data_IF_807257292595
#
_entry.id   IF_807257292595
#
_cell.length_a   1.000
_cell.length_b   1.000
_cell.length_c   1.000
_cell.angle_alpha   90.00
_cell.angle_beta   90.00
_cell.angle_gamma   90.00
#
_symmetry.space_group_name_H-M   'P 1'
#
loop_
_entity.id
_entity.type
_entity.pdbx_description
1 polymer ?
#
# COMPACT_ATOMS: atom_id res chain seq x y z
N UNK A 1 -10.09 23.17 10.47
CA UNK A 1 -10.25 21.51 10.16
C UNK A 1 -11.31 21.10 9.64
N UNK A 2 -11.73 20.85 8.67
CA UNK A 2 -12.94 19.30 8.13
C UNK A 2 -12.92 18.23 8.87
N UNK A 3 -13.62 17.85 9.67
CA UNK A 3 -13.70 16.55 10.02
C UNK A 3 -14.73 15.47 8.82
N UNK A 4 -13.57 14.75 8.09
CA UNK A 4 -13.82 13.88 7.81
C UNK A 4 -14.07 12.98 8.73
N UNK A 5 -15.75 12.30 8.39
CA UNK A 5 -16.20 10.93 9.21
C UNK A 5 -15.61 9.79 8.87
N UNK A 6 -15.47 9.12 9.74
CA UNK A 6 -14.47 7.65 9.23
C UNK A 6 -16.07 6.96 9.68
N UNK A 7 -16.51 6.12 9.03
CA UNK A 7 -17.64 5.38 9.01
C UNK A 7 -16.79 3.35 9.16
N UNK A 8 -17.08 2.76 9.78
CA UNK A 8 -17.16 1.59 10.13
C UNK A 8 -18.98 0.61 10.39
N UNK A 9 -18.51 0.06 9.31
CA UNK A 9 -19.75 -0.96 9.35
C UNK A 9 -19.35 -2.50 9.36
N UNK A 10 -19.66 -2.93 10.28
CA UNK A 10 -19.41 -4.42 10.48
C UNK A 10 -20.61 -5.34 11.17
N UNK A 11 -20.68 -6.52 10.20
CA UNK A 11 -22.11 -7.64 10.48
C UNK A 11 -21.29 -8.84 10.74
N UNK A 12 -21.49 -9.43 12.11
CA UNK A 12 -21.15 -11.01 12.35
C UNK A 12 -21.76 -11.37 13.29
N UNK A 13 -20.85 -12.82 13.51
CA UNK A 13 -21.18 -13.74 14.44
C UNK A 13 -20.28 -13.99 15.17
N UNK A 14 -20.37 -14.12 16.68
CA UNK A 14 -18.87 -14.45 17.12
C UNK A 14 -19.88 -16.03 17.79
N UNK A 15 -18.54 -16.94 17.92
CA UNK A 15 -18.90 -18.54 18.70
C UNK A 15 -17.95 -18.50 19.55
N UNK A 16 -18.01 -18.18 21.10
CA UNK A 16 -17.18 -18.47 22.01
C UNK A 16 -16.52 -19.34 22.51
N UNK A 17 -17.53 -20.33 22.20
CA UNK A 17 -16.85 -21.95 22.11
C UNK A 17 -16.09 -22.38 21.38
N UNK A 18 -16.09 -21.88 20.45
CA UNK A 18 -14.95 -22.42 19.34
C UNK A 18 -13.59 -21.12 19.04
N UNK A 19 -13.92 -20.14 19.94
CA UNK A 19 -13.19 -18.51 19.96
C UNK A 19 -12.88 -18.23 18.47
N UNK A 20 -14.26 -18.10 18.01
CA UNK A 20 -14.06 -17.71 16.07
C UNK A 20 -14.87 -16.87 16.03
N UNK A 21 -14.59 -15.61 15.10
CA UNK A 21 -15.42 -14.15 14.88
C UNK A 21 -15.87 -14.96 13.46
N UNK A 22 -16.80 -14.67 12.59
CA UNK A 22 -17.29 -14.93 11.36
C UNK A 22 -17.78 -13.30 10.83
N UNK A 23 -17.59 -12.48 9.89
CA UNK A 23 -17.92 -11.16 9.64
C UNK A 23 -17.98 -11.55 8.38
N UNK A 24 -19.45 -11.25 8.31
CA UNK A 24 -19.98 -11.76 6.79
C UNK A 24 -19.86 -10.59 6.03
N UNK A 25 -19.97 -9.42 6.33
CA UNK A 25 -19.30 -7.77 5.69
C UNK A 25 -19.07 -6.62 6.70
N UNK A 26 -17.79 -6.70 6.52
CA UNK A 26 -17.12 -5.29 7.11
C UNK A 26 -16.79 -4.05 6.08
N UNK A 27 -16.79 -3.11 6.49
CA UNK A 27 -16.23 -2.14 5.67
C UNK A 27 -15.74 -0.57 6.79
N UNK A 28 -14.59 -0.13 6.42
CA UNK A 28 -13.88 1.01 6.57
C UNK A 28 -14.30 2.19 5.72
N UNK A 29 -14.78 3.19 5.45
CA UNK A 29 -14.83 4.14 4.85
C UNK A 29 -13.99 5.32 5.50
N UNK A 30 -13.02 6.09 4.42
CA UNK A 30 -12.87 6.95 5.19
C UNK A 30 -12.53 8.09 3.67
N UNK A 31 -11.26 9.40 3.95
CA UNK A 31 -11.37 10.31 2.91
C UNK A 31 -10.27 9.70 2.10
N UNK A 32 -9.30 8.98 3.03
CA UNK A 32 -7.75 8.57 2.15
C UNK A 32 -7.90 7.33 1.89
N UNK A 33 -8.50 6.25 2.95
CA UNK A 33 -8.75 4.77 2.67
C UNK A 33 -10.41 4.43 2.99
N UNK A 34 -10.63 3.46 1.91
CA UNK A 34 -11.93 3.33 2.05
C UNK A 34 -11.48 1.10 2.01
N UNK A 35 -12.06 0.21 2.39
CA UNK A 35 -11.52 -1.16 2.78
C UNK A 35 -13.13 -1.68 3.00
N UNK A 36 -13.50 -2.63 2.18
CA UNK A 36 -14.02 -3.85 2.28
C UNK A 36 -13.57 -5.42 2.00
N UNK A 37 -14.20 -6.01 3.15
CA UNK A 37 -14.04 -7.02 3.53
C UNK A 37 -15.57 -8.14 3.73
N UNK A 38 -15.38 -8.85 2.34
CA UNK A 38 -16.57 -10.01 2.44
C UNK A 38 -15.96 -11.18 3.04
N UNK A 39 -16.97 -11.42 3.92
CA UNK A 39 -16.27 -12.94 4.97
C UNK A 39 -15.07 -12.89 5.13
N UNK A 40 -14.81 -12.62 6.29
CA UNK A 40 -13.44 -12.31 7.51
C UNK A 40 -13.77 -13.60 8.55
N UNK A 41 -12.69 -14.40 8.96
CA UNK A 41 -12.86 -15.47 9.94
C UNK A 41 -11.51 -15.05 10.79
N UNK A 42 -11.78 -14.60 12.04
CA UNK A 42 -10.58 -14.37 12.87
C UNK A 42 -11.06 -16.07 14.32
N UNK A 43 -9.82 -16.44 14.34
CA UNK A 43 -9.97 -17.35 15.55
C UNK A 43 -8.77 -17.15 16.54
N UNK A 44 -9.22 -16.93 17.72
CA UNK A 44 -8.02 -16.58 18.67
C UNK A 44 -7.98 -17.90 19.84
N UNK A 45 -7.69 -19.01 19.47
CA UNK A 45 -7.34 -20.36 20.67
C UNK A 45 -6.79 -19.73 21.16
N UNK A 46 -7.03 -20.73 22.88
CA UNK A 46 -6.58 -20.31 23.79
C UNK A 46 -4.80 -19.90 24.27
N UNK A 47 -4.43 -21.53 23.09
CA UNK A 47 -3.19 -21.73 23.50
C UNK A 47 -2.53 -21.42 21.81
N UNK A 48 -2.76 -21.14 20.87
CA UNK A 48 -2.36 -21.07 19.66
C UNK A 48 -2.36 -19.33 19.39
N UNK A 49 -1.53 -18.49 18.18
CA UNK A 49 -1.58 -18.10 17.44
C UNK A 49 -3.37 -17.41 16.84
N UNK A 50 -3.36 -15.90 16.68
CA UNK A 50 -4.45 -15.64 16.17
C UNK A 50 -4.40 -16.25 14.67
N UNK A 51 -5.74 -17.07 14.02
CA UNK A 51 -5.62 -17.39 12.79
C UNK A 51 -7.09 -15.99 12.41
N UNK A 52 -6.38 -15.55 10.92
CA UNK A 52 -6.83 -14.53 10.13
C UNK A 52 -7.28 -15.26 8.81
N UNK A 53 -8.43 -15.17 7.82
CA UNK A 53 -8.75 -15.48 6.91
C UNK A 53 -9.85 -14.73 6.33
N UNK A 54 -9.50 -14.26 4.84
CA UNK A 54 -10.50 -13.37 4.33
C UNK A 54 -10.04 -13.13 2.97
N UNK A 55 -10.98 -12.10 2.12
CA UNK A 55 -10.54 -11.38 1.36
C UNK A 55 -10.52 -9.96 1.43
N UNK A 56 -9.86 -8.93 0.78
CA UNK A 56 -10.19 -7.52 1.10
C UNK A 56 -10.04 -7.03 0.04
N UNK A 57 -10.95 -6.09 -0.14
CA UNK A 57 -10.95 -5.11 -1.57
C UNK A 57 -10.47 -3.78 -0.83
N UNK A 58 -10.08 -2.95 -1.53
CA UNK A 58 -9.35 -1.16 -1.12
C UNK A 58 -9.06 -1.11 -1.70
N UNK A 59 -9.40 0.61 -1.33
CA UNK A 59 -8.55 1.85 -2.14
C UNK A 59 -8.42 3.00 -1.82
N UNK A 60 -7.48 3.34 -1.87
CA UNK A 60 -6.63 4.30 -1.53
C UNK A 60 -6.05 5.67 -1.82
N UNK A 61 -6.12 6.79 -2.04
CA UNK A 61 -5.55 8.19 -2.45
C UNK A 61 -4.06 8.32 -2.11
N UNK A 62 -3.61 8.15 -2.82
CA UNK A 62 -1.82 7.80 -2.75
C UNK A 62 -1.18 9.15 -2.15
N UNK A 63 -1.64 10.15 -2.52
CA UNK A 63 -1.06 11.39 -1.55
C UNK A 63 -1.69 11.88 -0.22
N UNK A 64 -2.92 11.44 -0.12
CA UNK A 64 -3.77 11.58 1.43
C UNK A 64 -2.35 10.33 2.42
N UNK A 65 -2.61 9.20 1.87
CA UNK A 65 -1.44 7.31 2.34
C UNK A 65 -0.31 8.20 2.92
N UNK A 66 0.39 8.82 1.68
CA UNK A 66 1.89 9.12 1.93
C UNK A 66 1.96 10.05 3.01
N UNK A 67 0.87 11.18 3.41
CA UNK A 67 1.43 12.26 4.88
C UNK A 67 1.20 11.19 5.81
N UNK A 68 0.47 10.43 6.28
CA UNK A 68 0.62 9.47 7.01
C UNK A 68 1.81 9.15 7.36
N UNK A 69 3.30 8.71 6.95
CA UNK A 69 4.23 8.64 6.84
C UNK A 69 5.34 9.72 6.64
N UNK A 70 4.42 10.42 6.30
CA UNK A 70 5.83 12.00 6.14
C UNK A 70 5.74 12.49 7.41
N UNK A 71 7.36 12.63 7.95
CA UNK A 71 7.85 13.79 8.99
C UNK A 71 7.58 15.20 9.23
N UNK A 72 7.05 15.60 9.55
CA UNK A 72 6.46 16.53 9.96
C UNK A 72 7.65 17.96 9.57
N UNK A 73 8.64 17.86 10.41
CA UNK A 73 10.14 18.28 10.32
C UNK A 73 10.99 18.40 8.98
N UNK A 74 10.66 17.39 8.36
CA UNK A 74 11.20 16.78 6.80
C UNK A 74 10.47 16.68 5.94
N UNK A 75 9.75 17.71 5.09
CA UNK A 75 8.65 17.87 3.91
C UNK A 75 9.49 16.87 3.35
N UNK A 76 9.34 15.96 2.32
CA UNK A 76 9.48 15.20 1.17
C UNK A 76 9.88 15.88 0.33
N UNK A 77 11.31 15.33 -0.34
CA UNK A 77 11.52 16.51 -1.88
C UNK A 77 10.47 16.05 -3.23
N UNK A 78 9.61 14.61 -2.83
CA UNK A 78 8.84 14.36 -4.25
C UNK A 78 7.52 13.90 -2.95
N UNK A 79 6.48 14.42 -3.99
CA UNK A 79 4.95 13.90 -3.93
C UNK A 79 4.34 13.02 -4.73
N UNK A 80 3.55 11.99 -4.34
CA UNK A 80 3.13 10.98 -5.23
C UNK A 80 1.11 11.09 -5.21
N UNK A 81 0.98 11.18 -6.64
CA UNK A 81 -0.49 11.66 -6.24
C UNK A 81 -1.09 9.67 -7.49
N UNK A 82 -2.12 9.41 -7.02
CA UNK A 82 -2.97 8.95 -7.76
C UNK A 82 -4.18 7.72 -6.86
N UNK A 83 -4.72 7.29 -7.49
CA UNK A 83 -5.96 6.33 -6.62
C UNK A 83 -5.29 4.90 -6.88
N UNK A 84 -4.84 4.73 -5.90
CA UNK A 84 -4.45 3.10 -5.51
C UNK A 84 -6.17 2.12 -5.21
N UNK A 85 -6.35 1.05 -5.79
CA UNK A 85 -7.46 0.18 -6.08
C UNK A 85 -6.90 -1.14 -5.91
N UNK A 86 -7.09 -2.39 -5.20
CA UNK A 86 -6.52 -3.49 -5.02
C UNK A 86 -7.77 -4.93 -3.86
N UNK A 87 -7.03 -5.68 -4.52
CA UNK A 87 -7.82 -7.17 -3.51
C UNK A 87 -6.23 -7.95 -2.95
N UNK A 88 -6.95 -7.95 -1.98
CA UNK A 88 -6.03 -9.24 -1.05
C UNK A 88 -6.64 -10.13 -0.37
N UNK A 89 -6.08 -11.28 -0.68
CA UNK A 89 -6.08 -12.51 0.04
C UNK A 89 -5.39 -12.87 1.14
N UNK A 90 -5.72 -12.98 2.25
CA UNK A 90 -5.19 -12.92 3.63
C UNK A 90 -5.05 -14.30 4.29
N UNK A 91 -4.02 -14.80 4.41
CA UNK A 91 -4.03 -16.43 4.73
C UNK A 91 -3.00 -16.10 6.42
N UNK A 92 -3.26 -16.14 7.53
CA UNK A 92 -2.76 -16.35 8.42
C UNK A 92 -3.44 -17.61 9.55
N UNK A 93 -2.22 -18.52 9.80
CA UNK A 93 -2.63 -19.43 10.16
C UNK A 93 -1.08 -19.71 10.98
N UNK A 94 -1.43 -19.99 12.38
CA UNK A 94 -0.36 -20.02 13.35
C UNK A 94 0.80 -19.66 13.54
N UNK A 95 1.83 -19.88 12.28
CA UNK A 95 3.14 -19.01 11.80
C UNK A 95 3.24 -18.54 10.92
N UNK A 96 2.51 -19.28 9.96
CA UNK A 96 2.63 -19.05 8.75
C UNK A 96 1.47 -18.24 8.49
N UNK A 97 2.08 -17.02 7.42
CA UNK A 97 0.97 -16.05 6.93
C UNK A 97 1.13 -16.03 5.60
N UNK A 98 0.08 -15.77 4.73
CA UNK A 98 0.50 -15.92 3.52
C UNK A 98 -0.41 -14.68 2.73
N UNK A 99 0.07 -13.78 1.82
CA UNK A 99 -0.49 -12.85 1.01
C UNK A 99 -0.72 -13.12 -0.43
N UNK A 100 -1.56 -13.10 -1.26
CA UNK A 100 -1.91 -12.24 -2.49
C UNK A 100 -2.98 -11.59 -2.71
N UNK A 101 -1.83 -10.88 -3.29
CA UNK A 101 -2.65 -9.02 -3.47
C UNK A 101 -2.21 -8.77 -4.89
N UNK A 102 -3.54 -7.92 -5.71
CA UNK A 102 -2.86 -6.93 -6.71
C UNK A 102 -4.04 -6.16 -6.92
N UNK A 103 -2.54 -5.08 -7.02
CA UNK A 103 -2.92 -3.71 -7.16
C UNK A 103 -3.11 -2.65 -8.36
N UNK A 104 -3.72 -1.81 -8.52
CA UNK A 104 -3.43 -0.58 -9.60
C UNK A 104 -3.57 0.53 -8.80
N UNK A 105 -2.70 1.38 -9.44
CA UNK A 105 -2.51 2.63 -9.35
C UNK A 105 -3.04 3.87 -10.40
N UNK A 106 -4.50 4.30 -10.59
CA UNK A 106 -4.43 5.29 -11.73
C UNK A 106 -4.17 6.30 -11.53
N UNK A 107 -3.84 6.75 -12.93
CA UNK A 107 -2.93 8.31 -12.84
C UNK A 107 -1.93 8.53 -11.67
N UNK A 108 -1.31 7.74 -11.64
CA UNK A 108 0.04 8.09 -10.84
C UNK A 108 1.09 9.39 -11.37
N UNK A 109 0.78 10.04 -10.86
CA UNK A 109 1.94 11.11 -10.87
C UNK A 109 2.99 11.60 -9.87
N UNK A 110 4.22 12.13 -10.34
CA UNK A 110 4.65 12.55 -9.57
C UNK A 110 5.21 13.84 -9.36
N UNK A 111 5.76 14.52 -8.32
CA UNK A 111 5.48 15.87 -8.23
C UNK A 111 7.30 16.22 -7.59
N UNK A 112 7.48 17.09 -8.28
CA UNK A 112 8.41 17.94 -6.85
C UNK A 112 7.80 19.01 -6.19
N UNK A 113 8.07 18.25 -4.84
CA UNK A 113 7.08 19.50 -3.67
C UNK A 113 7.51 20.90 -3.91
N UNK A 114 8.84 21.74 -4.40
CA UNK A 114 9.21 22.76 -4.61
C UNK A 114 8.00 23.81 -5.20
N UNK A 115 7.68 22.81 -6.73
CA UNK A 115 7.07 23.84 -7.38
C UNK A 115 5.45 23.58 -6.72
N UNK A 116 4.87 22.39 -6.32
CA UNK A 116 3.86 22.38 -5.83
C UNK A 116 3.57 23.66 -4.61
N UNK A 117 4.35 23.59 -3.90
CA UNK A 117 4.54 24.91 -2.63
C UNK A 117 4.67 25.92 -3.64
N UNK A 118 5.21 26.58 -4.41
CA UNK A 118 5.47 27.93 -4.98
C UNK A 118 3.97 28.38 -5.98
N UNK A 119 3.64 27.19 -6.64
CA UNK A 119 2.08 27.04 -7.06
C UNK A 119 0.78 27.88 -6.36
N UNK A 120 0.99 26.90 -4.95
CA UNK A 120 -0.22 27.17 -4.27
C UNK A 120 0.33 28.81 -3.64
N UNK A 121 1.21 29.07 -2.97
CA UNK A 121 1.46 30.52 -2.77
C UNK A 121 1.11 31.49 -3.82
N UNK A 122 1.88 31.28 -4.96
CA UNK A 122 1.48 32.18 -5.92
C UNK A 122 -0.36 32.56 -6.23
N UNK A 123 -0.71 31.28 -6.14
CA UNK A 123 -2.58 30.98 -6.45
C UNK A 123 -2.96 32.26 -5.33
N UNK A 124 -2.58 31.66 -3.50
CA UNK A 124 -2.85 32.53 -2.96
C UNK A 124 -2.63 34.08 -2.98
N UNK A 125 -1.37 34.40 -3.77
CA UNK A 125 -0.90 35.81 -4.05
C UNK A 125 -1.78 36.28 -4.71
N UNK A 126 -2.74 36.09 -5.84
CA UNK A 126 -3.97 36.50 -6.71
C UNK A 126 -3.01 36.39 -7.82
N UNK A 127 -1.91 35.58 -7.83
CA UNK A 127 -1.08 35.27 -8.93
C UNK A 127 -2.24 33.97 -9.75
N UNK A 128 -1.80 34.50 -11.45
CA UNK A 128 -2.46 33.05 -12.31
C UNK A 128 -0.99 32.02 -12.25
N UNK A 129 -0.92 31.29 -11.50
CA UNK A 129 1.03 30.54 -11.28
C UNK A 129 -0.21 29.20 -12.29
N UNK A 130 0.95 29.05 -13.46
CA UNK A 130 0.83 27.75 -14.04
C UNK A 130 0.89 26.69 -12.98
N UNK A 131 0.34 25.85 -13.80
CA UNK A 131 -0.06 23.75 -12.56
C UNK A 131 1.25 23.63 -12.79
N UNK A 132 2.09 23.10 -11.83
CA UNK A 132 3.37 21.97 -11.90
C UNK A 132 2.96 20.92 -12.47
N UNK A 133 3.93 21.14 -13.66
CA UNK A 133 4.03 19.69 -14.33
C UNK A 133 4.29 18.58 -13.91
N UNK A 134 3.84 17.07 -14.00
CA UNK A 134 4.67 16.42 -13.12
C UNK A 134 6.09 15.66 -14.00
N UNK A 135 7.07 15.49 -12.90
CA UNK A 135 7.72 14.54 -12.88
C UNK A 135 7.71 13.19 -13.95
N UNK A 136 7.13 12.83 -13.96
CA UNK A 136 6.53 11.19 -14.06
C UNK A 136 5.02 11.02 -13.89
N UNK A 137 4.41 10.64 -15.08
CA UNK A 137 3.30 10.24 -15.11
C UNK A 137 2.65 9.14 -15.24
N UNK A 138 1.95 8.11 -15.19
CA UNK A 138 1.87 6.88 -15.73
C UNK A 138 0.23 6.64 -15.40
N UNK A 139 -0.76 6.27 -16.54
CA UNK A 139 -1.63 6.30 -16.82
C UNK A 139 -2.07 4.85 -15.52
N UNK A 140 -1.87 4.19 -16.20
CA UNK A 140 -2.06 3.14 -14.90
C UNK A 140 -0.58 1.67 -14.04
N UNK A 141 -0.63 2.07 -13.41
CA UNK A 141 0.68 1.55 -12.68
C UNK A 141 0.06 -0.42 -11.84
N UNK A 142 0.93 -1.36 -12.63
CA UNK A 142 0.12 -2.55 -11.42
C UNK A 142 0.97 -3.02 -10.99
N UNK A 143 0.73 -3.56 -9.65
CA UNK A 143 1.40 -4.28 -8.52
C UNK A 143 1.19 -5.46 -8.30
N UNK A 144 1.54 -6.58 -7.95
CA UNK A 144 1.47 -7.58 -7.79
C UNK A 144 2.09 -8.25 -6.49
N UNK A 145 2.07 -9.17 -5.45
CA UNK A 145 2.74 -9.54 -4.62
C UNK A 145 1.92 -10.77 -4.27
N UNK A 146 3.02 -12.17 -4.46
CA UNK A 146 2.46 -13.12 -3.66
C UNK A 146 3.95 -13.84 -2.82
N UNK A 147 3.24 -13.58 -1.49
CA UNK A 147 4.23 -14.07 -0.17
C UNK A 147 4.07 -14.64 0.89
N UNK A 148 4.67 -15.27 1.26
CA UNK A 148 4.75 -15.66 3.11
C UNK A 148 5.56 -15.56 3.99
N UNK A 149 4.83 -15.29 5.27
CA UNK A 149 6.12 -14.68 6.42
C UNK A 149 5.60 -15.73 7.34
N UNK A 150 6.59 -16.34 7.73
CA UNK A 150 7.14 -17.15 9.23
C UNK A 150 7.35 -16.56 10.11
N UNK A 151 6.56 -16.36 11.13
CA UNK A 151 6.50 -15.55 12.48
C UNK A 151 7.75 -16.46 13.35
N UNK A 152 7.33 -17.56 13.24
CA UNK A 152 8.38 -19.03 14.02
C UNK A 152 10.41 -18.79 13.81
N UNK A 153 10.12 -18.59 12.43
CA UNK A 153 11.80 -17.91 11.44
C UNK A 153 11.87 -16.28 11.56
N UNK A 154 10.93 -15.80 11.96
CA UNK A 154 11.44 -14.22 11.23
C UNK A 154 11.59 -14.09 10.09
N UNK A 155 10.95 -15.00 9.25
CA UNK A 155 11.26 -14.63 8.09
C UNK A 155 9.96 -14.59 6.69
N UNK A 156 10.59 -13.41 6.11
CA UNK A 156 9.54 -13.45 5.02
C UNK A 156 10.52 -13.99 3.61
N UNK A 157 9.36 -14.89 2.69
CA UNK A 157 9.33 -15.10 1.55
C UNK A 157 8.82 -14.17 0.40
N UNK A 158 9.33 -13.93 -0.86
CA UNK A 158 8.27 -13.14 -1.64
C UNK A 158 8.84 -13.91 -2.97
N UNK A 159 7.46 -15.21 -3.25
CA UNK A 159 7.38 -15.82 -4.65
C UNK A 159 7.44 -15.20 -5.81
N UNK A 160 6.71 -13.77 -5.50
CA UNK A 160 6.42 -13.03 -6.52
C UNK A 160 6.25 -11.99 -6.21
N UNK A 161 7.07 -10.85 -6.82
CA UNK A 161 6.93 -9.00 -6.76
C UNK A 161 6.83 -8.78 -7.93
N UNK A 162 5.70 -8.50 -8.49
CA UNK A 162 5.91 -7.60 -9.63
C UNK A 162 5.30 -6.18 -9.88
N UNK A 163 5.95 -5.27 -10.53
CA UNK A 163 5.67 -3.50 -10.88
C UNK A 163 5.40 -3.86 -11.82
N UNK A 164 4.58 -3.27 -12.79
CA UNK A 164 4.62 -2.81 -14.18
C UNK A 164 3.60 -1.18 -14.22
N UNK A 165 4.51 -0.74 -15.18
CA UNK A 165 3.77 0.34 -15.83
C UNK A 165 4.76 0.46 -17.35
N UNK A 166 4.21 1.87 -18.11
CA UNK A 166 4.36 1.67 -19.26
C UNK A 166 6.22 2.46 -19.53
N UNK A 167 7.07 2.90 -18.47
CA UNK A 167 8.15 3.66 -18.50
C UNK A 167 8.94 2.60 -17.04
N UNK A 168 8.10 1.43 -16.45
CA UNK A 168 9.08 0.70 -15.19
C UNK A 168 8.56 -0.62 -15.00
N UNK A 169 9.29 -1.79 -15.74
CA UNK A 169 8.92 -3.03 -15.39
C UNK A 169 10.10 -3.71 -14.23
N UNK A 170 9.38 -3.93 -13.08
CA UNK A 170 9.92 -5.28 -12.54
C UNK A 170 9.91 -6.40 -11.50
N UNK A 171 10.17 -7.42 -12.10
CA UNK A 171 9.96 -8.65 -11.54
C UNK A 171 10.76 -8.91 -10.98
N UNK A 172 10.55 -9.46 -9.57
CA UNK A 172 11.48 -9.98 -8.45
C UNK A 172 10.83 -11.08 -7.71
N UNK A 173 11.70 -11.72 -6.62
CA UNK A 173 11.84 -12.81 -5.87
C UNK A 173 12.39 -13.15 -4.84
N UNK A 174 12.68 -13.26 -3.96
CA UNK A 174 13.16 -13.55 -2.62
C UNK A 174 12.86 -13.72 -1.11
N UNK A 175 13.84 -13.24 -0.55
CA UNK A 175 13.58 -13.44 0.74
C UNK A 175 14.75 -12.69 2.19
N UNK A 176 13.77 -12.36 2.62
CA UNK A 176 14.30 -11.38 4.23
C UNK A 176 14.84 -12.12 5.29
N UNK A 177 15.36 -12.29 5.72
CA UNK A 177 15.55 -12.86 7.10
C UNK A 177 15.38 -12.07 8.10
N UNK A 178 15.55 -11.66 9.28
CA UNK A 178 14.66 -11.47 10.85
C UNK A 178 13.93 -9.61 9.98
N UNK A 179 12.95 -10.08 9.52
CA UNK A 179 12.09 -9.29 9.04
C UNK A 179 11.22 -8.08 9.36
N UNK A 180 11.36 -8.62 11.51
CA UNK A 180 10.90 -7.72 12.38
C UNK A 180 12.31 -6.74 13.33
N UNK A 181 13.00 -7.47 12.36
CA UNK A 181 14.64 -6.20 13.10
C UNK A 181 15.33 -5.12 12.22
N UNK A 182 15.75 -4.22 12.57
CA UNK A 182 16.38 -3.15 12.26
C UNK A 182 17.47 -3.86 11.22
N UNK A 183 18.32 -4.84 11.33
CA UNK A 183 19.24 -5.64 10.59
C UNK A 183 18.48 -6.46 9.60
N UNK A 184 17.31 -6.32 9.00
CA UNK A 184 16.90 -7.60 8.44
C UNK A 184 17.58 -7.37 7.34
N UNK A 185 18.40 -8.74 6.90
CA UNK A 185 18.79 -8.99 5.39
C UNK A 185 18.21 -9.55 4.27
N UNK A 186 18.26 -8.92 3.37
CA UNK A 186 17.45 -8.74 2.10
C UNK A 186 18.45 -9.47 0.83
N UNK A 187 17.49 -10.68 0.51
CA UNK A 187 17.93 -11.48 -0.97
C UNK A 187 17.13 -11.73 -1.66
N UNK A 188 17.14 -10.60 -2.46
CA UNK A 188 16.68 -10.32 -3.67
C UNK A 188 17.12 -11.13 -5.43
N UNK A 189 16.33 -11.44 -6.22
CA UNK A 189 16.81 -11.60 -7.39
C UNK A 189 15.49 -11.45 -8.13
N UNK A 190 15.70 -10.76 -9.58
CA UNK A 190 14.98 -9.99 -10.34
C UNK A 190 15.75 -9.52 -11.62
N UNK A 191 14.35 -8.85 -12.50
CA UNK A 191 15.02 -8.57 -13.49
C UNK A 191 14.00 -6.79 -13.85
N UNK A 192 14.57 -5.45 -14.14
CA UNK A 192 14.33 -4.44 -13.97
C UNK A 192 14.72 -4.05 -15.39
N UNK A 193 13.33 -3.52 -16.45
CA UNK A 193 12.78 -2.89 -17.62
C UNK A 193 12.56 -1.42 -17.38
N UNK A 194 13.69 -0.80 -17.80
CA UNK A 194 13.09 0.38 -17.77
C UNK A 194 13.43 1.69 -19.07
N UNK A 195 12.63 2.33 -19.30
CA UNK A 195 12.85 3.83 -20.18
C UNK A 195 13.57 5.11 -19.35
N UNK A 196 15.04 5.32 -19.54
CA UNK A 196 15.43 5.89 -19.22
C UNK A 196 15.14 7.21 -19.15
N UNK A 197 14.55 7.75 -20.66
CA UNK A 197 14.39 8.94 -21.07
C UNK A 197 13.01 9.89 -20.23
N UNK A 198 12.16 8.64 -19.79
CA UNK A 198 11.13 8.93 -18.78
C UNK A 198 11.18 9.06 -17.57
N UNK A 199 12.37 8.31 -16.80
CA UNK A 199 12.79 7.77 -15.33
C UNK A 199 13.89 8.96 -15.34
N UNK A 200 14.69 9.34 -16.18
CA UNK A 200 16.06 10.49 -15.44
C UNK A 200 15.56 11.61 -14.69
N UNK A 201 14.53 12.00 -14.97
CA UNK A 201 14.14 13.68 -14.48
C UNK A 201 13.92 13.31 -12.97
N UNK A 202 13.41 11.80 -12.54
CA UNK A 202 13.10 11.47 -11.23
C UNK A 202 14.53 11.52 -10.51
N UNK A 203 15.33 10.55 -10.62
CA UNK A 203 16.56 10.31 -10.11
C UNK A 203 17.54 11.04 -10.50
N UNK A 204 17.66 12.04 -10.70
CA UNK A 204 18.11 13.38 -10.71
C UNK A 204 17.81 14.07 -9.13
N UNK A 205 18.14 14.02 -8.12
CA UNK A 205 17.55 14.71 -7.29
C UNK A 205 18.57 16.73 -7.35
#
# INVERSE_FOLDING_TARGET
QEQFPVELKVTGNINLDRSTMSLKESSIESSTVALRADSLELGWPANAPLSLRGVLVYGANVSRLQQWFANPQQPASILCDGLLQGQANIVAIGSQNKIDSENTIQKFAVYDTGDLIRYQNGARAGNAPSPPAPLWNEPDLKLSIHGAYDSSRDSLSLETFQFASQALGLRANGKLDQATSNKAMFNLSGKLDYDWATLSPILKP
#
